data_IF_191721394735
#
_entry.id   IF_191721394735
#
_cell.length_a   1.000
_cell.length_b   1.000
_cell.length_c   1.000
_cell.angle_alpha   90.00
_cell.angle_beta   90.00
_cell.angle_gamma   90.00
#
_symmetry.space_group_name_H-M   'P 1'
#
loop_
_entity.id
_entity.type
_entity.pdbx_description
1 polymer ?
#
# COMPACT_ATOMS: atom_id res chain seq x y z
N UNK A 1 -36.52 -12.90 26.55
CA UNK A 1 -35.30 -12.49 26.49
C UNK A 1 -35.40 -11.43 24.93
N UNK A 2 -34.04 -11.01 24.60
CA UNK A 2 -33.47 -10.29 23.63
C UNK A 2 -33.61 -11.41 22.44
N UNK A 3 -33.43 -11.14 21.27
CA UNK A 3 -32.58 -11.45 19.99
C UNK A 3 -31.84 -10.35 19.10
N UNK A 4 -30.40 -10.84 18.84
CA UNK A 4 -29.62 -10.23 18.55
C UNK A 4 -29.49 -11.08 16.97
N UNK A 5 -29.49 -10.25 15.94
CA UNK A 5 -29.13 -10.84 14.47
C UNK A 5 -27.92 -10.51 14.00
N UNK A 6 -26.99 -10.60 13.65
CA UNK A 6 -25.54 -10.43 13.05
C UNK A 6 -25.54 -10.24 11.80
N UNK A 7 -25.47 -9.39 10.91
CA UNK A 7 -25.02 -9.95 9.50
C UNK A 7 -23.87 -9.51 9.02
N UNK A 8 -22.82 -9.79 8.67
CA UNK A 8 -21.68 -9.62 7.57
C UNK A 8 -21.77 -10.10 6.17
N UNK A 9 -21.77 -8.77 5.79
CA UNK A 9 -22.04 -8.60 4.00
C UNK A 9 -21.02 -9.27 3.33
N UNK A 10 -19.72 -8.63 3.72
CA UNK A 10 -18.65 -8.63 2.83
C UNK A 10 -18.51 -10.09 3.00
N UNK A 11 -18.43 -11.09 3.76
CA UNK A 11 -18.11 -12.87 4.18
C UNK A 11 -19.83 -13.38 3.98
N UNK A 12 -20.81 -12.61 3.45
CA UNK A 12 -21.80 -13.71 3.47
C UNK A 12 -22.57 -14.35 4.54
N UNK A 13 -22.25 -13.96 5.92
CA UNK A 13 -22.50 -14.71 6.81
C UNK A 13 -23.63 -14.39 7.41
N UNK A 14 -24.91 -14.84 8.55
CA UNK A 14 -25.35 -14.35 9.80
C UNK A 14 -24.91 -15.29 11.02
N UNK A 15 -25.26 -14.50 11.74
CA UNK A 15 -25.97 -15.11 13.49
C UNK A 15 -26.73 -14.66 13.84
N UNK A 16 -27.54 -15.51 14.77
CA UNK A 16 -28.96 -15.66 15.63
C UNK A 16 -28.23 -15.56 17.25
N UNK A 17 -28.31 -14.63 18.08
CA UNK A 17 -28.26 -15.09 19.25
C UNK A 17 -29.64 -14.60 19.91
N UNK A 18 -30.50 -15.73 20.47
CA UNK A 18 -31.16 -15.84 21.12
C UNK A 18 -31.21 -15.85 22.76
N UNK A 19 -32.52 -15.40 23.35
CA UNK A 19 -32.22 -15.72 24.86
C UNK A 19 -31.48 -14.25 25.27
N UNK A 20 -31.28 -13.64 25.04
CA UNK A 20 -29.94 -12.44 25.55
C UNK A 20 -30.44 -11.80 26.76
N UNK A 21 -29.71 -11.47 27.86
CA UNK A 21 -30.36 -10.59 28.55
C UNK A 21 -30.33 -9.02 27.95
N UNK A 22 -31.18 -7.70 28.63
CA UNK A 22 -31.17 -6.48 28.04
C UNK A 22 -29.40 -6.07 28.05
N UNK A 23 -28.87 -6.65 29.25
CA UNK A 23 -27.37 -6.28 29.52
C UNK A 23 -26.59 -6.90 28.83
N UNK A 24 -27.05 -8.10 28.45
CA UNK A 24 -25.71 -8.63 27.18
C UNK A 24 -26.01 -7.79 25.67
N UNK A 25 -27.13 -7.88 25.33
CA UNK A 25 -27.75 -7.12 24.47
C UNK A 25 -26.75 -5.76 24.35
N UNK A 26 -26.90 -4.88 24.82
CA UNK A 26 -26.01 -3.55 25.45
C UNK A 26 -24.82 -3.74 25.24
N UNK A 27 -24.15 -5.02 26.08
CA UNK A 27 -23.02 -5.03 25.97
C UNK A 27 -22.17 -5.24 24.44
N UNK A 28 -23.19 -6.43 24.05
CA UNK A 28 -22.88 -6.74 22.58
C UNK A 28 -23.07 -5.26 21.52
N UNK A 29 -24.13 -4.38 21.84
CA UNK A 29 -23.82 -3.31 20.86
C UNK A 29 -22.77 -2.23 20.51
N UNK A 30 -22.32 -2.18 22.09
CA UNK A 30 -21.14 -1.31 22.42
C UNK A 30 -19.54 -1.92 21.78
N UNK A 31 -19.72 -3.45 21.96
CA UNK A 31 -18.21 -3.91 21.37
C UNK A 31 -18.23 -4.85 20.13
N UNK A 32 -19.71 -4.89 19.29
CA UNK A 32 -19.21 -4.96 17.84
C UNK A 32 -19.49 -3.22 16.78
N UNK A 33 -18.73 -3.76 16.12
CA UNK A 33 -18.56 -2.69 15.07
C UNK A 33 -19.57 -3.32 13.99
N UNK A 34 -20.28 -2.43 13.34
CA UNK A 34 -21.68 -2.24 12.31
C UNK A 34 -21.97 -1.08 11.81
N UNK A 35 -22.35 -1.40 10.51
CA UNK A 35 -22.60 -0.05 9.55
C UNK A 35 -24.14 0.52 10.26
N UNK A 36 -25.29 -0.47 9.96
CA UNK A 36 -26.40 -0.20 10.13
C UNK A 36 -27.42 -0.93 11.23
N UNK A 37 -27.85 -0.46 12.07
CA UNK A 37 -28.94 -0.75 13.08
C UNK A 37 -30.10 -0.94 12.56
N UNK A 38 -31.03 -2.23 13.10
CA UNK A 38 -32.27 -2.54 12.21
C UNK A 38 -33.19 -3.14 13.62
N UNK A 39 -34.28 -1.91 14.18
CA UNK A 39 -34.93 -2.45 15.41
C UNK A 39 -35.99 -3.05 15.08
N UNK A 40 -36.91 -4.41 15.39
CA UNK A 40 -37.70 -4.83 15.35
C UNK A 40 -39.01 -4.50 15.50
N UNK A 41 -40.33 -3.92 15.09
CA UNK A 41 -41.27 -3.95 15.82
C UNK A 41 -41.61 -4.37 16.95
N UNK A 42 -41.56 -5.45 17.57
CA UNK A 42 -41.77 -6.96 18.58
C UNK A 42 -40.94 -6.02 19.85
N UNK A 43 -40.07 -5.08 19.70
CA UNK A 43 -39.74 -3.99 20.67
C UNK A 43 -40.65 -3.15 21.62
N UNK A 44 -41.42 -2.61 20.23
CA UNK A 44 -42.53 -1.72 20.36
C UNK A 44 -43.78 -1.95 21.55
N UNK A 45 -44.21 -3.43 20.93
CA UNK A 45 -45.01 -3.82 21.60
C UNK A 45 -44.83 -5.38 21.52
N UNK A 46 -44.60 -5.45 23.43
CA UNK A 46 -44.59 -7.02 23.43
C UNK A 46 -46.02 -7.85 23.53
N UNK A 47 -45.93 -8.99 23.24
CA UNK A 47 -47.47 -9.78 23.89
C UNK A 47 -48.39 -9.56 24.92
N UNK A 48 -48.16 -9.11 26.39
CA UNK A 48 -49.02 -8.90 26.97
C UNK A 48 -49.46 -7.30 27.01
N UNK A 49 -49.09 -6.18 25.89
CA UNK A 49 -49.27 -5.17 25.87
C UNK A 49 -48.49 -4.11 27.51
N UNK A 50 -47.79 -4.20 28.24
CA UNK A 50 -47.34 -3.94 29.83
C UNK A 50 -46.02 -2.90 29.45
N UNK A 51 -45.04 -3.49 28.70
CA UNK A 51 -43.49 -2.42 28.35
C UNK A 51 -43.83 -1.90 26.85
N UNK A 52 -43.54 -0.83 26.65
CA UNK A 52 -43.10 0.26 26.10
C UNK A 52 -41.48 0.42 25.83
N UNK A 53 -41.15 0.01 24.99
CA UNK A 53 -39.52 0.23 24.64
C UNK A 53 -39.61 1.67 24.89
N UNK A 54 -38.56 2.14 25.82
CA UNK A 54 -38.78 3.68 26.50
C UNK A 54 -37.55 4.06 27.35
N UNK A 55 -37.29 4.87 28.05
CA UNK A 55 -36.62 5.44 28.87
C UNK A 55 -36.60 5.00 30.58
N UNK A 56 -38.01 4.10 30.64
CA UNK A 56 -38.24 3.99 31.71
C UNK A 56 -38.79 2.50 31.83
N UNK A 57 -38.42 1.09 32.77
CA UNK A 57 -38.99 -0.19 32.81
C UNK A 57 -37.94 -1.10 31.93
N UNK A 58 -38.16 -1.95 32.13
CA UNK A 58 -37.44 -3.20 30.78
C UNK A 58 -37.44 -2.39 30.05
N UNK A 59 -36.56 -2.85 28.95
CA UNK A 59 -36.11 -1.81 27.79
C UNK A 59 -35.26 -0.58 28.01
N UNK A 60 -35.41 -0.28 28.91
CA UNK A 60 -34.98 1.18 29.61
C UNK A 60 -33.16 1.36 29.38
N UNK A 61 -32.24 0.11 29.91
CA UNK A 61 -30.80 0.04 29.25
C UNK A 61 -30.55 0.40 27.40
N UNK A 62 -31.31 -0.74 26.95
CA UNK A 62 -31.59 -1.02 25.94
C UNK A 62 -31.98 0.48 25.34
N UNK A 63 -33.02 1.39 25.21
CA UNK A 63 -33.35 2.27 24.77
C UNK A 63 -31.92 3.35 24.89
N UNK A 64 -31.86 3.48 26.07
CA UNK A 64 -30.88 4.44 26.47
C UNK A 64 -29.33 4.37 25.59
N UNK A 65 -29.30 2.95 25.30
CA UNK A 65 -27.72 2.72 23.96
C UNK A 65 -28.17 2.86 22.70
N UNK A 66 -29.59 2.86 22.41
CA UNK A 66 -29.95 3.10 21.15
C UNK A 66 -30.29 4.67 20.88
N UNK A 67 -30.72 5.17 21.51
CA UNK A 67 -31.51 6.45 21.25
C UNK A 67 -30.17 7.86 20.90
N UNK A 68 -28.86 7.63 20.87
CA UNK A 68 -28.13 7.81 20.33
C UNK A 68 -27.46 7.64 19.37
N UNK A 69 -28.24 6.81 18.92
CA UNK A 69 -27.81 6.20 17.01
C UNK A 69 -29.01 6.08 15.97
N UNK A 70 -28.70 6.06 15.00
CA UNK A 70 -28.89 5.77 13.86
C UNK A 70 -29.57 4.69 13.47
N UNK A 71 -31.35 4.19 13.80
CA UNK A 71 -31.80 2.95 13.77
C UNK A 71 -32.98 3.05 12.56
N UNK A 72 -32.67 1.93 12.00
CA UNK A 72 -34.54 2.13 11.02
C UNK A 72 -35.70 0.79 11.70
N UNK A 73 -36.57 1.29 11.77
CA UNK A 73 -37.30 0.20 12.08
C UNK A 73 -37.67 -0.65 11.05
N UNK A 74 -38.35 -1.87 11.48
CA UNK A 74 -38.96 -2.93 10.17
C UNK A 74 -39.95 -3.95 10.86
N UNK A 75 -40.58 -4.73 10.39
CA UNK A 75 -41.56 -5.72 10.49
C UNK A 75 -41.31 -6.71 9.71
N UNK A 76 -41.88 -8.01 10.39
CA UNK A 76 -42.11 -9.18 9.46
C UNK A 76 -41.42 -10.61 10.17
N UNK A 77 -40.71 -11.22 9.53
CA UNK A 77 -39.60 -12.78 9.59
C UNK A 77 -38.32 -11.66 9.91
N UNK A 78 -37.71 -11.68 11.17
CA UNK A 78 -37.10 -11.05 11.72
C UNK A 78 -35.36 -11.02 10.66
N UNK A 79 -35.57 -12.27 10.35
CA UNK A 79 -34.00 -12.83 9.42
C UNK A 79 -34.06 -13.01 8.24
N UNK A 80 -35.47 -13.01 7.54
CA UNK A 80 -35.94 -12.91 6.35
C UNK A 80 -35.83 -11.87 5.90
N UNK A 81 -36.38 -10.74 6.33
CA UNK A 81 -36.92 -9.19 5.76
C UNK A 81 -35.31 -8.35 6.45
N UNK A 82 -34.59 -8.65 7.43
CA UNK A 82 -33.34 -8.44 7.87
C UNK A 82 -32.41 -8.46 6.35
N UNK A 83 -32.33 -9.82 6.11
CA UNK A 83 -31.26 -10.33 4.90
C UNK A 83 -32.05 -9.55 3.67
N UNK A 84 -33.68 -9.68 3.13
CA UNK A 84 -33.58 -8.90 2.45
C UNK A 84 -33.32 -7.23 1.93
N UNK A 85 -33.32 -6.46 3.43
CA UNK A 85 -32.71 -5.45 3.52
C UNK A 85 -31.41 -4.84 3.24
N UNK A 86 -30.76 -6.13 3.91
CA UNK A 86 -28.93 -5.73 3.53
C UNK A 86 -28.65 -6.06 1.66
N UNK A 87 -29.87 -7.03 1.18
CA UNK A 87 -29.32 -7.11 -0.21
C UNK A 87 -29.68 -5.82 -0.90
N UNK A 88 -31.27 -5.19 -0.45
CA UNK A 88 -31.44 -3.77 -1.13
C UNK A 88 -30.05 -2.89 -0.88
N UNK A 89 -29.81 -2.93 0.35
CA UNK A 89 -28.96 -2.01 1.08
C UNK A 89 -27.45 -1.28 0.11
N UNK A 90 -26.63 -3.18 0.17
CA UNK A 90 -25.61 -2.97 -0.73
C UNK A 90 -25.71 -3.79 -1.59
N UNK A 91 -27.07 -3.70 -2.92
CA UNK A 91 -27.03 -3.84 -4.17
C UNK A 91 -26.75 -4.96 -4.58
N UNK A 92 -27.10 -5.91 -3.65
CA UNK A 92 -26.71 -7.69 -3.62
C UNK A 92 -28.38 -8.44 -4.41
N UNK A 93 -27.52 -9.61 -5.48
CA UNK A 93 -28.36 -10.27 -5.75
C UNK A 93 -29.66 -10.59 -4.62
N UNK A 94 -30.79 -10.84 -5.57
CA UNK A 94 -32.28 -11.58 -4.73
C UNK A 94 -31.69 -13.02 -4.37
N UNK A 95 -31.02 -13.88 -5.25
CA UNK A 95 -30.69 -15.21 -4.87
C UNK A 95 -29.46 -15.23 -3.81
N UNK A 96 -28.30 -14.03 -3.52
CA UNK A 96 -27.44 -14.48 -2.61
C UNK A 96 -27.64 -15.10 -1.20
N UNK A 97 -27.05 -15.79 -0.96
CA UNK A 97 -26.85 -16.71 -0.09
C UNK A 97 -26.56 -16.19 1.01
N UNK A 98 -26.71 -16.04 2.17
CA UNK A 98 -25.86 -16.39 3.65
C UNK A 98 -25.90 -17.17 4.29
N UNK A 99 -24.16 -17.60 4.66
CA UNK A 99 -24.05 -18.61 5.55
C UNK A 99 -24.29 -18.32 7.30
N UNK A 100 -25.38 -19.43 7.91
CA UNK A 100 -25.95 -19.25 8.96
C UNK A 100 -23.84 -19.95 9.75
N UNK A 101 -23.67 -19.27 10.66
CA UNK A 101 -22.53 -18.97 11.66
C UNK A 101 -23.34 -19.21 13.03
N UNK A 102 -24.81 -19.66 13.40
CA UNK A 102 -24.62 -19.52 14.61
C UNK A 102 -24.30 -20.82 15.58
N UNK A 103 -23.81 -20.37 16.35
CA UNK A 103 -23.50 -21.60 17.67
C UNK A 103 -24.76 -21.60 18.52
N UNK A 104 -25.07 -22.77 18.19
CA UNK A 104 -26.09 -23.18 19.44
C UNK A 104 -25.34 -23.82 20.51
N UNK A 105 -25.89 -23.40 21.88
CA UNK A 105 -25.47 -24.07 22.55
C UNK A 105 -26.25 -24.11 24.00
N UNK A 106 -26.60 -25.24 24.36
CA UNK A 106 -27.44 -25.69 25.63
C UNK A 106 -26.23 -25.40 26.69
N UNK A 107 -24.93 -25.63 26.17
CA UNK A 107 -23.90 -25.62 27.49
C UNK A 107 -22.81 -24.44 27.67
N UNK A 108 -23.41 -23.55 26.94
CA UNK A 108 -22.42 -21.80 27.32
C UNK A 108 -22.57 -21.48 28.39
N UNK A 109 -21.01 -21.13 28.91
CA UNK A 109 -21.57 -20.10 30.14
C UNK A 109 -22.18 -18.65 29.80
N UNK A 110 -23.00 -18.22 30.41
CA UNK A 110 -23.93 -16.81 30.08
C UNK A 110 -22.46 -15.60 30.07
N UNK A 111 -23.29 -15.03 29.03
CA UNK A 111 -21.95 -13.77 28.70
C UNK A 111 -21.66 -12.89 30.30
N UNK A 112 -20.92 -11.80 30.14
CA UNK A 112 -20.56 -11.61 31.46
C UNK A 112 -21.49 -10.45 31.27
N UNK A 113 -22.06 -10.25 32.67
CA UNK A 113 -22.90 -8.60 32.39
C UNK A 113 -22.49 -7.37 32.36
N UNK A 114 -22.98 -6.64 31.81
CA UNK A 114 -22.19 -5.19 31.53
C UNK A 114 -21.41 -4.39 32.82
N UNK A 115 -21.86 -4.41 34.05
CA UNK A 115 -21.56 -4.03 35.05
C UNK A 115 -20.28 -4.41 35.40
N UNK A 116 -19.92 -5.91 35.42
CA UNK A 116 -18.53 -7.11 35.49
C UNK A 116 -18.18 -6.51 34.68
N UNK A 117 -18.17 -6.62 33.18
CA UNK A 117 -17.11 -6.30 32.42
C UNK A 117 -16.74 -5.22 32.07
N UNK A 118 -17.39 -3.77 32.66
CA UNK A 118 -16.94 -2.69 33.08
C UNK A 118 -16.01 -2.24 34.28
N UNK A 119 -16.65 -3.31 35.38
CA UNK A 119 -15.74 -3.24 37.00
C UNK A 119 -14.24 -3.89 36.88
N UNK A 120 -14.36 -4.87 36.11
CA UNK A 120 -13.27 -5.36 35.75
C UNK A 120 -12.23 -5.37 34.60
N UNK A 121 -12.58 -4.12 34.09
CA UNK A 121 -11.74 -3.30 32.73
C UNK A 121 -11.49 -4.12 31.66
N UNK A 122 -12.71 -4.92 31.37
CA UNK A 122 -12.83 -5.18 29.75
C UNK A 122 -12.97 -4.84 29.13
N UNK A 123 -14.21 -3.75 29.33
CA UNK A 123 -15.04 -2.77 28.50
C UNK A 123 -13.86 -1.04 29.33
N UNK A 124 -13.93 -0.58 28.14
CA UNK A 124 -12.85 0.62 28.81
C UNK A 124 -14.16 1.62 29.41
N UNK A 125 -13.76 1.88 30.46
CA UNK A 125 -14.57 2.40 30.94
C UNK A 125 -13.54 3.45 31.85
N UNK A 126 -13.74 4.99 31.95
CA UNK A 126 -13.01 5.96 32.58
C UNK A 126 -12.90 6.22 34.40
N UNK A 127 -11.46 5.99 34.84
CA UNK A 127 -11.20 5.80 35.90
C UNK A 127 -10.65 4.00 35.67
N UNK A 128 -11.20 3.61 35.17
CA UNK A 128 -10.96 1.93 35.38
C UNK A 128 -9.90 1.63 34.77
N UNK A 129 -9.25 0.63 35.13
CA UNK A 129 -7.77 0.08 34.57
C UNK A 129 -8.00 -0.74 33.78
N UNK A 130 -7.92 -0.85 32.73
CA UNK A 130 -7.51 -2.05 31.65
C UNK A 130 -7.19 -3.43 31.86
N UNK A 131 -7.78 -4.22 32.07
CA UNK A 131 -7.59 -5.48 32.13
C UNK A 131 -6.80 -6.08 31.28
N UNK A 132 -7.09 -5.88 29.79
CA UNK A 132 -6.55 -6.50 28.57
C UNK A 132 -4.86 -5.79 28.36
N UNK A 133 -4.68 -4.72 28.89
CA UNK A 133 -3.36 -4.06 28.89
C UNK A 133 -2.57 -4.57 29.95
N UNK A 134 -3.15 -5.30 30.81
CA UNK A 134 -2.52 -6.06 32.09
C UNK A 134 -2.09 -7.64 31.58
N UNK A 135 -3.08 -8.07 30.93
CA UNK A 135 -2.88 -9.86 30.41
C UNK A 135 -2.17 -9.76 29.20
N UNK A 136 -1.65 -8.42 27.75
CA UNK A 136 -1.73 -8.55 27.37
C UNK A 136 -0.07 -7.80 27.14
N UNK A 137 0.96 -8.36 25.96
CA UNK A 137 1.55 -7.54 25.44
C UNK A 137 1.60 -6.02 25.28
N UNK A 138 2.22 -4.92 25.31
CA UNK A 138 1.62 -3.61 24.61
C UNK A 138 1.63 -3.64 23.03
N UNK A 139 2.46 -4.20 22.22
CA UNK A 139 2.15 -4.40 21.01
C UNK A 139 1.30 -5.60 20.29
N UNK A 140 0.21 -5.74 21.50
CA UNK A 140 -1.04 -6.88 21.06
C UNK A 140 -1.81 -5.96 20.91
N UNK A 141 -1.59 -5.29 19.98
CA UNK A 141 -3.12 -4.31 18.76
C UNK A 141 -4.09 -5.52 17.67
N UNK A 142 -5.14 -4.70 17.47
CA UNK A 142 -6.24 -5.68 16.52
C UNK A 142 -6.93 -6.56 16.28
N UNK A 143 -6.62 -7.71 15.72
CA UNK A 143 -7.74 -9.22 15.81
C UNK A 143 -7.30 -10.01 17.21
N UNK A 144 -5.80 -10.22 17.43
CA UNK A 144 -5.56 -10.44 19.17
C UNK A 144 -6.21 -10.33 19.89
N UNK A 145 -6.03 -9.24 20.49
CA UNK A 145 -6.77 -7.94 21.70
C UNK A 145 -8.62 -8.67 21.22
N UNK A 146 -9.04 -8.19 20.10
CA UNK A 146 -10.48 -7.94 19.64
C UNK A 146 -10.98 -10.00 20.61
N UNK A 147 -10.38 -10.79 20.24
CA UNK A 147 -10.20 -12.13 19.78
C UNK A 147 -10.39 -11.98 21.85
N UNK A 148 -9.57 -11.95 22.40
CA UNK A 148 -9.44 -12.26 23.77
C UNK A 148 -10.47 -11.24 24.64
N UNK A 149 -10.54 -10.34 23.91
CA UNK A 149 -11.81 -9.66 24.97
C UNK A 149 -13.20 -10.52 24.46
N UNK A 150 -13.30 -10.86 23.42
CA UNK A 150 -14.82 -11.63 23.40
C UNK A 150 -14.97 -12.83 24.09
N UNK A 151 -13.52 -13.67 23.84
CA UNK A 151 -13.39 -14.89 25.03
C UNK A 151 -14.28 -14.36 26.17
N UNK A 152 -13.60 -13.30 27.04
CA UNK A 152 -13.74 -12.72 27.83
C UNK A 152 -15.35 -12.59 28.56
N UNK A 153 -16.14 -11.63 27.39
CA UNK A 153 -17.44 -11.23 27.37
C UNK A 153 -18.23 -12.22 27.14
N UNK A 154 -17.61 -13.38 26.09
CA UNK A 154 -18.81 -14.61 25.42
C UNK A 154 -17.60 -15.53 25.93
N UNK A 155 -17.61 -16.22 27.26
CA UNK A 155 -16.51 -17.43 27.24
C UNK A 155 -17.17 -18.62 26.32
N UNK A 156 -16.48 -19.20 25.95
CA UNK A 156 -17.41 -20.38 25.09
C UNK A 156 -17.44 -21.48 25.78
N UNK A 157 -17.74 -22.65 25.25
CA UNK A 157 -18.19 -24.21 26.02
C UNK A 157 -16.79 -24.45 26.07
N UNK A 158 -17.42 -25.62 27.47
CA UNK A 158 -16.75 -25.82 28.02
C UNK A 158 -15.30 -26.73 27.26
N UNK A 159 -15.32 -27.50 26.79
CA UNK A 159 -14.69 -28.24 25.35
C UNK A 159 -14.16 -27.07 24.83
N UNK A 160 -14.35 -26.12 23.81
CA UNK A 160 -13.72 -25.20 22.75
C UNK A 160 -12.62 -24.70 24.25
N UNK A 161 -13.21 -23.98 25.36
CA UNK A 161 -12.04 -23.37 26.68
C UNK A 161 -11.13 -24.23 26.79
N UNK A 162 -11.47 -25.69 27.05
CA UNK A 162 -10.30 -26.71 27.15
C UNK A 162 -9.55 -26.61 26.02
N UNK A 163 -9.44 -26.89 24.40
CA UNK A 163 -9.10 -26.96 23.71
C UNK A 163 -8.18 -25.84 23.57
N UNK A 164 -8.46 -24.19 23.89
CA UNK A 164 -7.64 -23.34 23.69
C UNK A 164 -6.78 -23.31 24.74
N UNK A 165 -6.83 -23.71 25.92
CA UNK A 165 -6.11 -23.75 26.93
C UNK A 165 -5.12 -24.80 26.86
N UNK A 166 -5.46 -25.69 26.67
CA UNK A 166 -4.04 -26.70 25.38
C UNK A 166 -4.07 -26.62 25.02
N UNK A 167 -3.86 -25.95 23.97
CA UNK A 167 -3.08 -25.12 22.84
C UNK A 167 -1.84 -24.23 23.18
N UNK A 168 -2.66 -23.34 24.65
CA UNK A 168 -1.68 -22.64 25.06
C UNK A 168 -0.51 -23.28 25.64
N UNK A 169 -0.83 -24.45 26.58
CA UNK A 169 0.54 -25.39 27.14
C UNK A 169 1.45 -25.61 26.56
N UNK A 170 0.78 -26.46 25.44
CA UNK A 170 1.37 -27.33 24.38
C UNK A 170 2.33 -26.21 23.47
N UNK A 171 2.01 -24.69 22.87
CA UNK A 171 2.72 -23.96 22.88
C UNK A 171 4.19 -23.72 23.72
N UNK A 172 3.71 -23.48 25.34
CA UNK A 172 5.02 -23.35 26.08
C UNK A 172 5.75 -24.26 25.92
N UNK A 173 5.71 -25.71 25.91
CA UNK A 173 6.71 -26.44 25.54
C UNK A 173 7.16 -26.77 24.59
N UNK A 174 6.88 -26.56 23.52
CA UNK A 174 7.74 -26.65 22.45
C UNK A 174 9.10 -26.09 22.21
N UNK A 175 9.92 -26.43 21.49
CA UNK A 175 11.67 -25.85 21.43
C UNK A 175 11.91 -25.13 20.23
N UNK A 176 10.96 -25.70 19.26
CA UNK A 176 10.99 -24.59 17.86
C UNK A 176 10.36 -23.08 17.90
N UNK A 177 10.71 -22.64 17.03
CA UNK A 177 9.88 -21.27 17.09
C UNK A 177 8.74 -21.35 16.63
N UNK A 178 7.79 -20.82 17.18
CA UNK A 178 6.28 -20.64 16.81
C UNK A 178 5.94 -20.02 15.71
N UNK A 179 5.66 -20.05 14.67
CA UNK A 179 5.39 -19.02 13.66
C UNK A 179 4.66 -17.59 14.08
N UNK A 180 4.41 -16.40 13.16
CA UNK A 180 4.20 -15.28 14.15
C UNK A 180 3.35 -14.86 12.99
N UNK A 181 1.97 -15.99 13.75
CA UNK A 181 0.65 -14.91 12.24
C UNK A 181 0.60 -14.44 12.12
N UNK A 182 0.37 -13.35 10.71
CA UNK A 182 0.37 -12.28 9.95
C UNK A 182 -1.58 -11.92 10.59
N UNK A 183 -1.82 -10.95 11.42
CA UNK A 183 -3.36 -10.65 12.00
C UNK A 183 -3.88 -9.83 10.37
N UNK A 184 -4.72 -10.59 10.06
CA UNK A 184 -5.45 -10.48 8.68
C UNK A 184 -7.35 -9.70 8.63
N UNK A 185 -8.22 -9.15 8.63
CA UNK A 185 -9.12 -9.19 8.27
C UNK A 185 -9.68 -9.79 7.33
N UNK A 186 -10.83 -10.62 7.75
CA UNK A 186 -10.81 -11.83 6.36
C UNK A 186 -12.12 -10.88 5.63
N UNK A 187 -12.81 -9.61 6.10
CA UNK A 187 -13.75 -9.15 5.27
C UNK A 187 -13.08 -8.15 4.41
N UNK A 188 -12.10 -7.51 5.06
CA UNK A 188 -11.17 -6.99 4.39
C UNK A 188 -10.28 -7.65 3.12
N UNK A 189 -10.21 -8.77 3.13
CA UNK A 189 -9.87 -9.56 2.12
C UNK A 189 -10.43 -10.09 0.90
N UNK A 190 -11.70 -10.86 1.32
CA UNK A 190 -13.08 -10.88 0.52
C UNK A 190 -13.03 -9.37 -0.30
N UNK A 191 -14.00 -8.42 0.26
CA UNK A 191 -13.86 -7.40 -0.95
C UNK A 191 -12.44 -7.41 -1.44
N UNK A 192 -11.53 -7.12 -1.45
CA UNK A 192 -10.05 -6.84 -2.37
C UNK A 192 -9.71 -7.66 -3.37
N UNK A 193 -10.55 -8.89 -2.57
CA UNK A 193 -10.71 -10.19 -3.92
C UNK A 193 -11.45 -10.24 -5.03
N UNK A 194 -12.65 -9.64 -4.36
CA UNK A 194 -13.84 -9.74 -4.91
C UNK A 194 -13.86 -8.87 -5.97
N UNK A 195 -13.42 -7.32 -5.46
CA UNK A 195 -12.83 -6.20 -6.57
C UNK A 195 -12.17 -5.85 -7.40
N UNK A 196 -10.92 -7.29 -6.95
CA UNK A 196 -9.36 -7.51 -8.10
C UNK A 196 -8.84 -6.22 -7.92
N UNK A 197 -8.91 -5.48 -6.20
CA UNK A 197 -7.85 -4.51 -6.02
C UNK A 197 -6.75 -5.10 -5.05
N UNK A 198 -6.49 -6.77 -4.97
CA UNK A 198 -6.01 -7.04 -3.96
C UNK A 198 -4.46 -6.46 -4.99
N UNK A 199 -3.37 -6.52 -3.96
CA UNK A 199 -1.85 -5.91 -4.84
C UNK A 199 -0.73 -7.04 -4.39
N UNK A 200 0.45 -7.07 -4.84
CA UNK A 200 1.32 -7.96 -4.00
C UNK A 200 2.05 -8.24 -2.66
N UNK A 201 1.53 -6.87 -1.63
CA UNK A 201 1.90 -6.99 -0.43
C UNK A 201 1.04 -7.69 0.02
N UNK A 202 -0.65 -7.50 -0.19
CA UNK A 202 -1.74 -8.45 0.50
C UNK A 202 -1.66 -9.57 0.01
N UNK A 203 -1.79 -10.33 -1.28
CA UNK A 203 -0.83 -11.59 -1.88
C UNK A 203 0.17 -12.04 -0.55
N UNK A 204 1.66 -11.69 -0.92
CA UNK A 204 2.04 -11.92 0.27
C UNK A 204 2.00 -12.28 1.59
N UNK A 205 0.91 -11.91 2.27
CA UNK A 205 0.48 -11.82 3.61
C UNK A 205 -0.16 -12.58 3.86
N UNK A 206 -1.55 -12.72 2.59
CA UNK A 206 -1.96 -14.29 2.65
C UNK A 206 -1.11 -15.37 2.29
N UNK A 207 -0.38 -15.52 1.59
CA UNK A 207 1.01 -16.48 1.29
C UNK A 207 1.29 -17.06 2.31
N UNK A 208 1.69 -15.80 3.38
CA UNK A 208 2.52 -15.75 4.74
C UNK A 208 1.71 -16.57 5.43
N UNK A 209 0.64 -16.26 5.80
CA UNK A 209 -0.16 -16.97 7.46
C UNK A 209 -0.59 -18.46 6.63
N UNK A 210 -0.98 -18.83 4.99
CA UNK A 210 -0.90 -20.05 4.32
C UNK A 210 0.31 -21.15 4.68
N UNK A 211 1.42 -20.28 4.31
CA UNK A 211 2.83 -21.07 4.66
C UNK A 211 2.95 -21.58 5.86
N UNK A 212 2.49 -20.63 6.90
CA UNK A 212 2.63 -20.38 8.48
C UNK A 212 1.91 -22.13 9.23
N UNK A 213 0.73 -21.89 8.30
CA UNK A 213 -0.47 -23.07 8.67
C UNK A 213 0.15 -24.29 8.03
N UNK A 214 0.95 -24.18 7.00
CA UNK A 214 1.62 -25.30 6.42
C UNK A 214 2.88 -25.87 7.26
N UNK A 215 3.48 -24.70 8.08
CA UNK A 215 4.53 -24.65 8.84
C UNK A 215 4.10 -25.58 10.12
N UNK A 216 2.93 -25.51 10.62
CA UNK A 216 2.29 -25.81 11.79
C UNK A 216 1.97 -27.51 11.18
N UNK A 217 1.51 -27.80 9.95
CA UNK A 217 1.46 -29.05 10.16
C UNK A 217 2.68 -30.04 9.74
N UNK A 218 3.37 -29.57 9.01
CA UNK A 218 4.58 -30.12 8.48
C UNK A 218 6.00 -30.46 9.95
N UNK A 219 5.79 -29.82 10.48
CA UNK A 219 6.65 -29.65 11.77
C UNK A 219 6.32 -30.77 13.45
N UNK A 220 6.19 -31.75 13.47
CA UNK A 220 5.79 -32.75 14.79
C UNK A 220 5.50 -31.78 15.81
N UNK A 221 6.42 -31.45 16.16
CA UNK A 221 6.24 -30.50 17.49
C UNK A 221 5.15 -29.69 17.26
N UNK A 222 4.47 -29.09 16.37
CA UNK A 222 3.60 -28.11 16.12
C UNK A 222 2.18 -28.62 15.47
N UNK A 223 2.53 -29.75 15.13
CA UNK A 223 1.26 -30.53 14.68
C UNK A 223 -0.05 -30.54 15.36
N UNK A 224 0.15 -31.00 16.69
CA UNK A 224 -0.42 -31.03 18.17
C UNK A 224 -1.32 -30.54 18.13
N UNK A 225 -0.50 -28.46 18.38
CA UNK A 225 -1.18 -27.57 18.42
C UNK A 225 -2.09 -27.18 17.23
N UNK A 226 -1.81 -27.39 16.05
CA UNK A 226 -2.66 -27.14 14.71
C UNK A 226 -3.86 -27.83 15.28
N UNK A 227 -3.81 -29.16 15.29
CA UNK A 227 -4.87 -30.21 15.63
C UNK A 227 -6.32 -29.44 16.72
N UNK A 228 -5.38 -28.94 17.86
CA UNK A 228 -6.05 -28.14 19.18
C UNK A 228 -6.65 -26.67 18.30
N UNK A 229 -6.12 -26.37 17.74
CA UNK A 229 -6.74 -25.16 17.42
C UNK A 229 -8.20 -25.06 16.41
N UNK A 230 -8.42 -26.44 16.04
CA UNK A 230 -9.22 -26.49 15.03
C UNK A 230 -10.87 -26.07 15.34
N UNK A 231 -11.69 -27.00 16.41
CA UNK A 231 -12.29 -26.66 17.11
C UNK A 231 -12.49 -25.45 17.56
N UNK A 232 -11.67 -24.17 18.14
CA UNK A 232 -11.60 -22.77 18.46
C UNK A 232 -12.53 -22.27 17.40
N UNK A 233 -11.46 -22.56 15.50
CA UNK A 233 -11.37 -21.94 14.96
C UNK A 233 -12.62 -22.02 13.47
N UNK A 234 -13.02 -23.31 14.33
CA UNK A 234 -14.78 -23.90 13.81
C UNK A 234 -15.82 -22.80 14.27
N UNK A 235 -15.81 -22.51 15.65
CA UNK A 235 -16.66 -21.62 16.59
C UNK A 235 -16.34 -20.39 16.36
N UNK A 236 -15.40 -19.86 15.66
CA UNK A 236 -15.10 -18.45 15.71
C UNK A 236 -15.58 -17.87 14.60
N UNK A 237 -15.47 -18.80 13.44
CA UNK A 237 -15.74 -18.47 11.84
C UNK A 237 -16.91 -19.35 11.38
N UNK A 238 -17.49 -20.44 12.08
CA UNK A 238 -18.42 -20.66 11.90
C UNK A 238 -18.43 -21.73 10.66
N UNK A 239 -16.94 -22.43 10.38
CA UNK A 239 -16.78 -22.82 9.30
C UNK A 239 -16.00 -23.94 9.43
N UNK A 240 -16.49 -25.53 9.73
CA UNK A 240 -16.39 -26.74 9.84
C UNK A 240 -15.30 -27.27 8.69
N UNK A 241 -13.54 -27.37 9.03
CA UNK A 241 -13.10 -27.74 8.04
C UNK A 241 -12.38 -29.10 8.54
N UNK A 242 -11.67 -30.06 7.78
CA UNK A 242 -11.32 -31.28 7.95
C UNK A 242 -9.39 -30.25 7.86
N UNK A 243 -8.68 -30.97 8.98
CA UNK A 243 -7.15 -30.32 8.81
C UNK A 243 -6.73 -30.33 7.45
N UNK A 244 -7.17 -32.20 6.92
CA UNK A 244 -6.66 -32.41 5.63
C UNK A 244 -6.83 -31.29 4.24
N UNK A 245 -8.52 -30.95 4.67
CA UNK A 245 -8.93 -30.24 3.28
C UNK A 245 -8.15 -28.71 3.67
N UNK A 246 -7.95 -28.12 4.73
CA UNK A 246 -7.66 -27.17 5.41
C UNK A 246 -6.01 -27.18 4.58
N UNK A 247 -5.16 -27.82 4.82
CA UNK A 247 -3.73 -28.18 4.41
C UNK A 247 -3.86 -28.42 2.53
N UNK A 248 -4.33 -28.82 2.22
CA UNK A 248 -4.89 -29.05 0.79
C UNK A 248 -4.80 -27.73 -0.02
N UNK A 249 -5.72 -27.30 0.46
CA UNK A 249 -6.70 -25.97 0.02
C UNK A 249 -5.43 -24.65 0.39
N UNK A 250 -4.40 -24.81 1.64
CA UNK A 250 -3.54 -23.73 1.68
C UNK A 250 -2.50 -24.11 0.89
N UNK A 251 -2.15 -25.52 0.52
CA UNK A 251 -0.71 -25.37 -0.36
C UNK A 251 -1.57 -25.18 -1.97
N UNK A 252 -2.96 -24.81 -2.49
CA UNK A 252 -2.97 -24.57 -3.47
C UNK A 252 -3.04 -23.12 -3.59
N UNK A 253 -3.47 -22.08 -2.57
CA UNK A 253 -3.10 -21.02 -2.47
C UNK A 253 -1.74 -20.32 -2.26
N UNK A 254 -0.67 -20.91 -1.59
CA UNK A 254 0.42 -20.73 -1.73
C UNK A 254 1.21 -20.69 -2.68
N UNK A 255 0.65 -21.99 -3.93
CA UNK A 255 1.61 -22.18 -5.03
C UNK A 255 0.87 -21.29 -6.03
N UNK A 256 -0.33 -21.65 -5.64
CA UNK A 256 -1.29 -19.96 -7.31
C UNK A 256 -0.37 -18.71 -6.84
N UNK A 257 -0.58 -18.22 -5.24
CA UNK A 257 0.14 -16.77 -4.87
C UNK A 257 1.65 -17.11 -5.66
N UNK A 258 2.24 -17.97 -5.33
CA UNK A 258 3.91 -18.31 -5.73
C UNK A 258 4.14 -17.87 -6.90
N UNK A 259 3.32 -18.72 -8.24
CA UNK A 259 3.31 -17.96 -9.47
C UNK A 259 2.85 -16.62 -9.99
N UNK A 260 2.56 -16.28 -9.40
CA UNK A 260 2.33 -14.88 -9.62
C UNK A 260 3.00 -13.74 -8.63
N UNK A 261 3.54 -13.77 -8.01
CA UNK A 261 4.36 -12.61 -7.24
C UNK A 261 5.90 -13.07 -7.29
N UNK A 262 6.63 -12.07 -7.54
CA UNK A 262 8.05 -12.00 -6.86
C UNK A 262 8.59 -12.89 -5.78
N UNK A 263 9.10 -13.45 -5.53
CA UNK A 263 9.44 -14.20 -4.10
C UNK A 263 10.73 -13.63 -3.97
N UNK A 264 11.87 -13.99 -2.88
CA UNK A 264 12.71 -13.75 -1.86
C UNK A 264 13.86 -14.48 -2.27
N UNK A 265 15.13 -14.31 -3.53
CA UNK A 265 15.94 -15.45 -3.90
C UNK A 265 15.57 -15.91 -5.07
N UNK A 266 14.54 -15.32 -5.76
CA UNK A 266 14.04 -15.33 -7.39
C UNK A 266 15.35 -14.42 -8.03
N UNK A 267 15.85 -14.58 -9.21
CA UNK A 267 17.05 -14.64 -9.63
C UNK A 267 16.72 -13.37 -11.11
N UNK A 268 15.46 -13.62 -11.55
CA UNK A 268 14.55 -13.63 -12.68
C UNK A 268 14.41 -12.04 -13.06
N UNK A 269 14.75 -11.27 -11.71
CA UNK A 269 14.45 -9.69 -12.44
C UNK A 269 15.78 -8.92 -11.93
N UNK A 270 16.94 -9.19 -12.56
CA UNK A 270 18.32 -7.87 -12.29
C UNK A 270 17.42 -6.40 -13.40
N UNK A 271 18.12 -5.34 -12.85
CA UNK A 271 17.78 -4.31 -13.49
C UNK A 271 18.23 -4.72 -15.01
N UNK A 272 17.03 -3.65 -16.13
CA UNK A 272 17.34 -3.80 -17.22
C UNK A 272 18.52 -3.05 -18.12
N UNK A 273 19.39 -3.58 -18.63
CA UNK A 273 20.64 -2.79 -19.17
C UNK A 273 20.77 -2.63 -20.81
N UNK A 274 20.67 -1.10 -21.20
CA UNK A 274 21.42 -1.28 -22.41
C UNK A 274 22.43 -0.04 -22.82
N UNK A 275 22.82 -0.22 -23.52
CA UNK A 275 24.52 0.31 -23.94
C UNK A 275 24.22 1.61 -23.96
N UNK A 276 25.71 2.36 -23.15
CA UNK A 276 25.54 4.06 -23.11
C UNK A 276 23.93 4.59 -22.97
N UNK A 277 23.12 4.02 -21.85
CA UNK A 277 21.94 4.37 -21.67
C UNK A 277 22.65 4.13 -19.88
N UNK A 278 22.39 4.87 -19.18
CA UNK A 278 22.95 4.58 -17.29
C UNK A 278 21.46 3.92 -16.44
N UNK A 279 21.97 3.44 -15.97
CA UNK A 279 21.01 2.42 -14.87
C UNK A 279 20.21 3.22 -14.19
N UNK A 280 20.29 4.40 -14.09
CA UNK A 280 19.57 5.28 -13.14
C UNK A 280 18.49 5.36 -14.15
N UNK A 281 18.52 5.59 -15.36
CA UNK A 281 16.70 5.34 -16.17
C UNK A 281 16.31 4.13 -15.75
N UNK A 282 16.93 2.76 -15.88
CA UNK A 282 16.23 1.75 -15.80
C UNK A 282 15.52 1.59 -14.12
N UNK A 283 16.20 2.47 -12.72
CA UNK A 283 15.92 2.27 -11.94
C UNK A 283 14.57 3.03 -11.45
N UNK A 284 15.09 4.42 -12.10
CA UNK A 284 13.26 5.53 -11.97
C UNK A 284 12.12 4.93 -13.16
N UNK A 285 12.47 4.13 -14.30
CA UNK A 285 11.30 3.44 -15.05
C UNK A 285 10.79 2.10 -14.14
N UNK A 286 11.84 1.60 -13.71
CA UNK A 286 11.24 -0.07 -13.31
C UNK A 286 11.21 -0.08 -11.83
N UNK A 287 11.41 1.01 -10.76
CA UNK A 287 11.22 0.88 -9.28
C UNK A 287 9.85 0.89 -8.94
N UNK A 288 8.88 1.26 -9.85
CA UNK A 288 7.84 1.15 -9.21
C UNK A 288 6.92 -0.08 -8.98
N UNK A 289 7.20 -0.91 -10.25
CA UNK A 289 6.70 -2.01 -10.21
C UNK A 289 7.29 -3.47 -10.25
N UNK A 290 9.18 -3.07 -10.56
CA UNK A 290 10.02 -4.21 -10.44
C UNK A 290 10.21 -4.92 -9.23
N UNK A 291 10.15 -6.41 -9.51
CA UNK A 291 10.07 -7.72 -8.00
C UNK A 291 9.08 -7.46 -7.49
N UNK A 292 7.96 -6.74 -7.59
CA UNK A 292 6.34 -7.35 -7.25
C UNK A 292 5.55 -8.45 -8.09
N UNK A 293 5.81 -8.83 -9.04
CA UNK A 293 5.46 -9.61 -10.17
C UNK A 293 6.20 -10.68 -10.74
N UNK A 294 6.23 -11.76 -10.77
CA UNK A 294 7.21 -12.60 -11.84
C UNK A 294 7.23 -11.77 -13.12
N UNK A 295 8.41 -12.04 -14.04
CA UNK A 295 9.00 -11.26 -15.11
C UNK A 295 8.10 -11.81 -16.17
N UNK A 296 7.65 -12.80 -16.43
CA UNK A 296 6.59 -13.64 -17.07
C UNK A 296 5.34 -13.18 -17.54
N UNK A 297 4.53 -12.28 -16.19
CA UNK A 297 3.72 -11.91 -15.94
C UNK A 297 3.52 -9.95 -16.31
N UNK A 298 5.01 -9.81 -16.06
CA UNK A 298 5.33 -7.86 -16.70
C UNK A 298 6.31 -7.59 -18.03
N UNK A 299 6.43 -9.06 -18.68
CA UNK A 299 6.71 -8.74 -20.15
C UNK A 299 6.79 -7.40 -20.88
N UNK A 300 5.24 -7.17 -20.92
CA UNK A 300 4.83 -6.12 -21.67
C UNK A 300 5.65 -4.72 -20.73
N UNK A 301 5.67 -4.74 -19.57
CA UNK A 301 6.49 -3.70 -19.29
C UNK A 301 8.05 -3.19 -19.32
N UNK A 302 8.38 -4.81 -19.41
CA UNK A 302 9.48 -4.81 -19.78
C UNK A 302 10.08 -4.20 -20.99
N UNK A 303 9.58 -5.06 -22.11
CA UNK A 303 9.33 -4.40 -23.42
C UNK A 303 8.80 -2.89 -23.60
N UNK A 304 8.21 -2.01 -23.02
CA UNK A 304 8.21 -0.95 -23.13
C UNK A 304 9.56 -0.19 -22.60
N UNK A 305 10.23 -0.39 -21.37
CA UNK A 305 11.12 0.45 -20.90
C UNK A 305 12.48 0.36 -21.78
N UNK A 306 12.58 -1.14 -22.73
CA UNK A 306 13.44 -1.46 -23.86
C UNK A 306 13.56 -1.05 -24.90
N UNK A 307 12.12 -0.33 -25.30
CA UNK A 307 11.67 0.62 -26.47
C UNK A 307 11.93 2.30 -26.12
N UNK A 308 12.00 1.98 -25.10
CA UNK A 308 11.86 3.79 -24.37
C UNK A 308 13.79 3.85 -24.28
N UNK A 309 14.31 2.94 -23.87
CA UNK A 309 15.96 3.00 -23.72
C UNK A 309 16.59 3.00 -25.24
N UNK A 310 15.70 1.91 -26.30
CA UNK A 310 16.15 2.55 -27.84
C UNK A 310 16.02 3.49 -28.20
N UNK A 311 14.65 4.43 -28.17
CA UNK A 311 14.36 5.02 -28.38
C UNK A 311 15.32 6.18 -28.01
N UNK A 312 15.45 6.58 -26.63
CA UNK A 312 16.36 7.20 -26.54
C UNK A 312 17.94 7.12 -26.53
N UNK A 313 18.48 6.02 -27.01
CA UNK A 313 19.98 5.64 -27.47
C UNK A 313 20.04 6.55 -29.13
N UNK A 314 18.76 6.20 -29.51
CA UNK A 314 18.43 6.49 -31.44
C UNK A 314 18.67 8.20 -30.90
N UNK A 315 18.01 9.07 -30.30
CA UNK A 315 18.22 10.37 -30.29
C UNK A 315 19.35 10.78 -29.85
N UNK A 316 20.07 10.09 -28.85
CA UNK A 316 21.41 10.42 -28.49
C UNK A 316 22.54 10.29 -29.32
N UNK A 317 22.46 8.83 -30.32
CA UNK A 317 23.24 8.92 -31.23
C UNK A 317 23.30 9.34 -32.38
N UNK A 318 21.98 9.78 -33.08
CA UNK A 318 21.51 10.43 -34.28
C UNK A 318 21.61 11.67 -33.60
N UNK A 319 21.38 12.65 -33.27
CA UNK A 319 21.05 14.10 -32.96
C UNK A 319 22.31 14.51 -32.02
N UNK A 320 22.54 13.90 -31.34
CA UNK A 320 23.88 14.17 -30.11
C UNK A 320 25.40 14.28 -30.20
N UNK A 321 25.63 12.94 -30.90
CA UNK A 321 26.68 12.42 -31.06
C UNK A 321 27.64 12.85 -32.78
N UNK A 322 26.84 13.13 -33.70
CA UNK A 322 27.31 14.08 -34.80
C UNK A 322 27.24 15.75 -34.27
N UNK A 323 26.42 16.29 -33.36
CA UNK A 323 27.25 17.10 -33.00
C UNK A 323 28.35 17.65 -32.15
N UNK A 324 28.25 16.42 -31.34
CA UNK A 324 29.71 16.17 -30.45
C UNK A 324 30.91 16.16 -31.38
N UNK A 325 30.85 15.52 -32.20
CA UNK A 325 31.95 14.74 -33.07
C UNK A 325 32.54 16.37 -33.99
N UNK A 326 31.31 16.80 -34.70
CA UNK A 326 31.81 18.10 -35.53
C UNK A 326 32.46 18.54 -34.12
N UNK A 327 31.88 19.54 -33.25
CA UNK A 327 32.54 20.31 -32.41
C UNK A 327 33.78 19.67 -32.50
N UNK A 328 33.93 18.60 -32.04
CA UNK A 328 35.76 17.59 -31.81
C UNK A 328 36.18 17.62 -33.48
N UNK A 329 35.76 17.80 -34.38
CA UNK A 329 36.72 17.65 -35.45
C UNK A 329 36.70 19.80 -35.91
N UNK A 330 36.64 20.62 -35.39
CA UNK A 330 36.38 21.73 -35.33
C UNK A 330 37.16 22.36 -34.65
N UNK A 331 37.96 21.86 -33.37
CA UNK A 331 38.62 21.98 -32.52
C UNK A 331 40.11 21.31 -33.27
N UNK A 332 39.73 20.00 -33.46
CA UNK A 332 41.09 19.41 -34.39
C UNK A 332 42.08 20.23 -35.37
N UNK A 333 42.20 21.27 -35.84
CA UNK A 333 42.83 22.27 -36.73
C UNK A 333 43.49 23.14 -36.21
N UNK A 334 43.92 23.07 -34.79
CA UNK A 334 44.41 23.97 -34.00
C UNK A 334 45.30 23.30 -33.45
N UNK A 335 46.69 22.40 -34.48
CA UNK A 335 47.72 21.69 -33.65
C UNK A 335 48.44 23.00 -32.73
N UNK A 336 48.76 21.74 -31.61
CA UNK A 336 49.67 22.53 -30.38
C UNK A 336 50.06 21.06 -29.58
N UNK A 337 51.75 21.07 -30.04
CA UNK A 337 52.25 19.69 -29.55
C UNK A 337 52.07 19.51 -27.87
N UNK A 338 51.76 17.86 -27.61
CA UNK A 338 51.38 17.22 -26.57
C UNK A 338 50.41 17.14 -26.10
N UNK A 339 49.65 15.96 -25.63
CA UNK A 339 48.72 15.84 -24.58
C UNK A 339 47.15 15.48 -25.12
N UNK A 340 46.55 14.02 -24.71
CA UNK A 340 44.97 13.52 -24.67
C UNK A 340 44.42 14.58 -24.71
N UNK A 341 43.09 14.98 -25.59
CA UNK A 341 42.63 15.26 -25.95
C UNK A 341 41.26 14.73 -25.13
N UNK A 342 40.80 14.89 -23.30
CA UNK A 342 40.39 14.38 -22.36
C UNK A 342 38.86 14.59 -23.64
N UNK A 343 37.80 13.57 -22.82
CA UNK A 343 36.57 13.43 -23.63
C UNK A 343 35.91 15.44 -23.20
N UNK A 344 35.12 15.66 -24.27
CA UNK A 344 34.48 16.86 -24.19
C UNK A 344 33.20 16.32 -23.27
N UNK A 345 33.34 16.96 -21.75
CA UNK A 345 32.54 16.17 -20.83
C UNK A 345 31.37 17.70 -20.97
N UNK A 346 30.15 17.78 -21.29
CA UNK A 346 29.42 18.34 -21.21
C UNK A 346 28.13 17.93 -19.88
N UNK A 347 28.51 19.52 -18.72
CA UNK A 347 28.54 19.13 -17.46
C UNK A 347 26.96 20.29 -16.97
N UNK A 348 26.48 19.28 -16.92
CA UNK A 348 24.95 20.44 -16.08
C UNK A 348 25.41 21.02 -15.02
N UNK A 349 24.62 22.18 -14.60
CA UNK A 349 24.74 22.78 -13.45
C UNK A 349 22.83 22.90 -13.02
N UNK A 350 22.44 22.59 -12.34
CA UNK A 350 21.35 22.31 -11.38
C UNK A 350 20.66 24.02 -11.18
N UNK A 351 19.27 23.72 -10.81
CA UNK A 351 19.26 25.69 -10.53
C UNK A 351 19.86 26.33 -9.15
N UNK A 352 20.45 25.73 -8.12
CA UNK A 352 20.96 25.85 -7.41
C UNK A 352 22.36 25.38 -6.85
N UNK A 353 23.28 24.82 -8.26
CA UNK A 353 24.68 24.70 -8.07
C UNK A 353 25.32 25.79 -8.87
N UNK A 354 26.73 25.39 -8.51
CA UNK A 354 27.43 25.86 -8.84
C UNK A 354 28.51 25.27 -9.81
N UNK A 355 29.23 25.79 -10.96
CA UNK A 355 30.34 25.26 -11.72
C UNK A 355 31.34 25.00 -10.80
N UNK A 356 32.32 23.54 -10.99
CA UNK A 356 33.68 23.78 -10.09
C UNK A 356 34.33 25.01 -10.01
N UNK A 357 35.40 25.27 -9.35
CA UNK A 357 36.45 26.50 -9.60
C UNK A 357 36.98 26.16 -10.46
N UNK A 358 37.63 24.92 -11.22
CA UNK A 358 38.10 25.02 -12.44
C UNK A 358 37.59 25.95 -13.40
N UNK A 359 36.02 26.46 -13.42
CA UNK A 359 35.76 27.20 -14.59
C UNK A 359 36.10 28.34 -14.67
N UNK A 360 36.92 28.62 -13.45
CA UNK A 360 37.49 30.25 -13.47
C UNK A 360 38.81 30.57 -14.29
N UNK A 361 39.37 31.20 -15.43
CA UNK A 361 40.22 31.38 -16.27
C UNK A 361 40.11 30.33 -17.58
N UNK A 362 38.74 29.21 -17.17
CA UNK A 362 39.00 28.51 -18.48
C UNK A 362 37.62 28.59 -19.51
N UNK A 363 37.98 28.79 -20.83
CA UNK A 363 37.01 29.33 -22.10
C UNK A 363 36.22 28.36 -21.88
N UNK A 364 34.73 28.81 -21.98
CA UNK A 364 33.78 27.52 -21.68
C UNK A 364 32.41 27.92 -22.58
N UNK A 365 31.95 27.25 -23.37
CA UNK A 365 30.39 27.61 -23.87
C UNK A 365 29.48 27.02 -23.04
N UNK A 366 28.15 27.37 -22.85
CA UNK A 366 27.15 27.19 -21.96
C UNK A 366 26.02 27.65 -22.65
N UNK A 367 25.02 26.69 -22.59
CA UNK A 367 23.58 26.94 -22.80
C UNK A 367 22.62 26.92 -21.65
N UNK A 368 22.15 28.10 -21.28
CA UNK A 368 21.15 28.52 -20.56
C UNK A 368 19.73 28.26 -20.65
N UNK A 369 19.08 27.59 -19.89
CA UNK A 369 17.72 27.43 -20.20
C UNK A 369 16.74 28.19 -18.98
N UNK A 370 16.27 28.84 -19.55
CA UNK A 370 14.52 30.05 -19.28
C UNK A 370 14.29 29.42 -18.75
N UNK A 371 13.08 30.28 -18.03
CA UNK A 371 12.11 29.32 -17.60
C UNK A 371 10.71 29.17 -18.40
N UNK A 372 11.09 30.74 -19.76
CA UNK A 372 10.29 30.69 -20.95
C UNK A 372 10.24 29.75 -22.08
N UNK A 373 11.16 28.89 -21.59
CA UNK A 373 11.89 27.38 -22.25
C UNK A 373 12.50 28.07 -23.71
N UNK A 374 12.78 29.64 -23.46
CA UNK A 374 13.91 30.12 -24.60
C UNK A 374 15.16 29.40 -24.10
N UNK A 375 16.35 29.13 -25.26
CA UNK A 375 17.49 28.33 -25.19
C UNK A 375 18.20 30.06 -25.29
N UNK A 376 19.81 30.28 -24.54
CA UNK A 376 20.34 31.61 -24.22
C UNK A 376 21.66 30.68 -25.08
N UNK A 377 22.46 30.82 -25.72
CA UNK A 377 23.72 30.26 -25.86
C UNK A 377 25.07 31.61 -25.48
N UNK A 378 25.90 31.09 -24.57
CA UNK A 378 27.27 32.07 -24.23
C UNK A 378 28.30 31.49 -24.53
N UNK A 379 29.69 32.23 -24.76
CA UNK A 379 30.62 31.86 -24.14
C UNK A 379 31.29 33.11 -22.76
N UNK A 380 32.01 32.59 -22.07
CA UNK A 380 32.93 32.71 -21.05
C UNK A 380 34.08 32.53 -20.58
N UNK A 381 35.00 33.01 -19.87
CA UNK A 381 36.43 32.67 -19.51
C UNK A 381 35.81 32.71 -17.47
N UNK A 382 34.97 33.05 -17.40
CA UNK A 382 34.70 33.22 -15.96
C UNK A 382 33.08 32.95 -16.08
N UNK A 383 33.21 31.02 -15.70
CA UNK A 383 31.76 30.46 -15.96
C UNK A 383 30.65 30.87 -14.49
N UNK A 384 31.85 30.57 -13.07
CA UNK A 384 31.17 30.88 -11.90
C UNK A 384 30.41 32.48 -12.18
N UNK A 385 30.98 33.02 -11.99
CA UNK A 385 31.04 34.87 -12.17
C UNK A 385 29.41 34.73 -13.35
N UNK A 386 29.67 33.99 -14.64
CA UNK A 386 28.71 34.53 -15.26
C UNK A 386 27.26 33.66 -14.91
N UNK A 387 27.36 32.38 -14.50
CA UNK A 387 25.98 31.74 -13.98
C UNK A 387 25.73 32.58 -12.74
N UNK A 388 26.51 33.26 -11.84
CA UNK A 388 26.16 34.57 -10.87
C UNK A 388 25.11 35.16 -11.67
N UNK A 389 25.86 36.10 -12.19
CA UNK A 389 25.34 37.07 -12.63
C UNK A 389 24.03 37.27 -13.64
N UNK A 390 23.53 35.90 -14.32
CA UNK A 390 22.61 34.93 -14.52
C UNK A 390 21.10 35.26 -13.96
N UNK A 391 22.06 34.58 -12.70
CA UNK A 391 20.82 34.36 -11.58
C UNK A 391 20.68 35.38 -10.66
N UNK A 392 21.06 36.61 -10.72
CA UNK A 392 20.39 37.56 -10.01
C UNK A 392 19.31 38.02 -10.40
N UNK A 393 19.33 37.54 -11.22
CA UNK A 393 17.56 37.94 -12.57
C UNK A 393 16.24 36.74 -11.53
N UNK A 394 16.47 35.65 -11.81
CA UNK A 394 15.50 34.40 -12.08
C UNK A 394 16.86 32.86 -11.61
N UNK A 395 16.24 31.99 -11.14
CA UNK A 395 16.55 30.89 -11.06
C UNK A 395 17.02 30.34 -12.23
N UNK A 396 17.82 29.66 -12.81
CA UNK A 396 18.06 28.98 -14.09
C UNK A 396 19.28 28.00 -14.01
N UNK A 397 18.94 26.85 -15.05
CA UNK A 397 19.58 25.75 -15.19
C UNK A 397 20.43 26.21 -16.31
N UNK A 398 21.89 25.60 -16.50
CA UNK A 398 23.12 25.86 -17.53
C UNK A 398 23.29 24.13 -18.06
N UNK A 399 24.04 24.27 -18.96
CA UNK A 399 24.75 23.10 -19.92
C UNK A 399 25.49 23.87 -20.32
N UNK A 400 26.95 23.07 -19.90
CA UNK A 400 28.54 24.01 -20.37
C UNK A 400 29.01 22.98 -20.58
N UNK A 401 30.51 23.62 -21.56
CA UNK A 401 31.32 23.04 -22.56
C UNK A 401 32.22 23.59 -21.56
N UNK A 402 33.43 23.08 -21.52
CA UNK A 402 34.95 23.96 -21.42
C UNK A 402 35.50 23.68 -22.79
N UNK A 403 36.38 24.78 -23.37
CA UNK A 403 37.05 24.24 -24.31
C UNK A 403 38.42 24.59 -24.55
N UNK A 404 39.22 24.37 -25.30
CA UNK A 404 40.52 25.21 -25.11
C UNK A 404 40.35 26.45 -25.48
N UNK A 405 40.68 27.40 -24.91
CA UNK A 405 40.67 29.34 -25.50
C UNK A 405 39.63 29.67 -26.13
N UNK A 406 39.80 31.24 -25.77
CA UNK A 406 38.27 32.09 -26.66
C UNK A 406 37.76 31.83 -27.91
N UNK A 407 39.17 31.73 -28.43
CA UNK A 407 38.42 31.59 -30.19
C UNK A 407 37.58 30.26 -30.51
N UNK A 408 37.98 29.35 -29.98
CA UNK A 408 37.31 28.16 -30.03
C UNK A 408 35.68 28.23 -29.42
N UNK A 409 35.36 28.89 -27.95
CA UNK A 409 35.05 29.17 -27.61
C UNK A 409 33.68 29.98 -28.17
N UNK A 410 34.52 30.49 -29.04
CA UNK A 410 33.85 31.68 -29.99
C UNK A 410 33.04 30.75 -31.40
N UNK A 411 34.10 30.15 -31.88
CA UNK A 411 33.42 29.17 -32.88
C UNK A 411 32.00 28.46 -32.56
N UNK A 412 32.47 28.05 -31.56
CA UNK A 412 31.67 26.99 -30.83
C UNK A 412 30.25 27.45 -30.83
N UNK A 413 30.12 29.05 -30.27
CA UNK A 413 28.72 29.52 -29.55
C UNK A 413 27.58 29.82 -30.90
N UNK A 414 29.02 30.53 -32.07
CA UNK A 414 28.02 30.63 -33.19
C UNK A 414 27.32 29.72 -34.17
N UNK A 415 28.46 28.69 -33.77
CA UNK A 415 27.70 27.13 -34.39
C UNK A 415 26.49 26.96 -33.38
N UNK A 416 26.40 26.91 -32.68
CA UNK A 416 25.67 26.55 -31.60
C UNK A 416 24.17 27.60 -31.81
N UNK A 417 24.17 28.75 -31.65
CA UNK A 417 23.61 29.79 -32.32
C UNK A 417 22.92 29.57 -33.70
N UNK A 418 22.91 29.32 -34.67
CA UNK A 418 23.04 28.86 -35.75
C UNK A 418 22.38 27.60 -36.26
N UNK A 419 22.99 26.19 -35.52
CA UNK A 419 22.65 24.99 -35.75
C UNK A 419 21.13 24.50 -35.00
N UNK A 420 20.76 25.22 -33.86
CA UNK A 420 20.13 25.01 -32.70
C UNK A 420 19.05 25.42 -33.59
N UNK A 421 18.06 26.68 -33.79
CA UNK A 421 17.03 26.80 -34.56
C UNK A 421 17.09 26.01 -35.22
N UNK A 422 17.65 25.74 -36.26
CA UNK A 422 17.52 24.69 -37.43
C UNK A 422 16.90 23.06 -37.06
N UNK A 423 17.55 22.67 -35.91
CA UNK A 423 16.52 21.23 -34.95
C UNK A 423 15.64 21.68 -34.18
N UNK A 424 14.51 22.87 -34.48
CA UNK A 424 13.33 22.96 -33.39
C UNK A 424 13.60 23.94 -32.23
N UNK A 425 14.38 24.10 -31.75
CA UNK A 425 15.07 24.49 -30.13
C UNK A 425 15.01 26.47 -31.33
N UNK A 426 14.16 26.87 -29.76
CA UNK A 426 13.83 28.49 -29.99
C UNK A 426 14.84 29.04 -29.25
N UNK A 427 15.66 30.11 -29.94
CA UNK A 427 16.68 30.74 -29.19
C UNK A 427 16.85 32.24 -28.64
N UNK A 428 16.79 32.78 -27.52
CA UNK A 428 16.76 34.22 -27.38
C UNK A 428 17.75 35.29 -28.16
N UNK A 429 18.96 34.41 -28.10
CA UNK A 429 20.23 35.48 -29.39
C UNK A 429 20.43 34.99 -30.49
N UNK A 430 19.47 35.05 -31.10
CA UNK A 430 19.36 35.33 -32.35
C UNK A 430 19.70 36.62 -33.21
N UNK A 431 20.84 36.44 -33.92
CA UNK A 431 21.09 37.72 -34.28
C UNK A 431 20.67 38.54 -35.46
N UNK A 432 19.82 39.08 -35.36
CA UNK A 432 19.23 39.55 -36.76
C UNK A 432 20.26 40.67 -37.37
N UNK A 433 20.35 40.28 -38.35
CA UNK A 433 21.06 40.54 -39.53
C UNK A 433 20.92 41.68 -39.73
N UNK A 434 21.08 42.97 -39.28
CA UNK A 434 21.11 44.29 -39.31
C UNK A 434 22.14 44.90 -38.18
N UNK A 435 23.44 45.13 -38.02
CA UNK A 435 24.35 46.09 -37.97
C UNK A 435 26.07 46.01 -38.72
N UNK A 436 25.54 46.73 -40.20
CA UNK A 436 26.54 47.16 -40.50
C UNK A 436 26.41 48.69 -39.93
N UNK A 437 27.94 48.70 -39.21
CA UNK A 437 29.09 50.01 -39.41
C UNK A 437 29.84 50.26 -37.80
N UNK A 438 31.41 50.22 -38.58
CA UNK A 438 32.00 50.73 -38.11
C UNK A 438 31.93 51.77 -36.95
N UNK A 439 33.07 51.64 -36.13
CA UNK A 439 33.60 52.70 -35.32
C UNK A 439 35.09 52.39 -34.67
N UNK A 440 36.13 52.67 -34.58
CA UNK A 440 37.56 52.96 -34.20
C UNK A 440 37.59 53.88 -32.90
N UNK A 441 37.92 53.95 -31.72
CA UNK A 441 38.51 54.19 -31.60
C UNK A 441 39.45 53.33 -30.29
#
# INVERSE_FOLDING_TARGET
>A
GYCMISILETIKTYSEEDGLTEEALVTKLRTCRYHHLFLHTSLRHNSSGTSRWGEYGEGGLLWGECAGKHFEWFDGIPLTDLLCKVRELYGLDHEATFRNVTVSSEKKPHPLYLGTATQIGVLPTEGIPCLLKVLLPSNCLGLPLLYVRDLLLNPPAYEIALAIQESCKLMSQVTCSIPEFTSLSAAKLVRLLESKETNHIEFRRIRNVVDEILLLYRTSELYPILQMLLDPTEMATGLKIECETLVNECELVSQKIGEVIFLDGEIDQGTSAFSFIPTEFFDDMESSWRGRVKRIHAESAFAEVERAAEALYIAVMEDFVPIVSRVRALVSPLGGVKGEISYVTCVEIGAREQPPPSTIGASSVYIMLRPDKLLYVGQTDDLVGRVRAHRSKEDMQFLYVVVPGKSVASQLETLLINQLPLQGFRLVNKADGNHRNFGTS
#
